data_IF_516780924122
#
_entry.id   IF_516780924122
#
_cell.length_a   1.000
_cell.length_b   1.000
_cell.length_c   1.000
_cell.angle_alpha   90.00
_cell.angle_beta   90.00
_cell.angle_gamma   90.00
#
_symmetry.space_group_name_H-M   'P 1'
#
loop_
_entity.id
_entity.type
_entity.pdbx_description
1 polymer ?
#
# COMPACT_ATOMS: atom_id res chain seq x y z
N UNK A 1 5.11 -23.62 -6.76
CA UNK A 1 6.54 -22.75 -6.91
C UNK A 1 7.31 -22.74 -8.08
N UNK A 2 7.92 -22.10 -8.36
CA UNK A 2 8.52 -21.72 -9.09
C UNK A 2 9.67 -22.71 -9.88
N UNK A 3 9.83 -23.11 -10.93
CA UNK A 3 10.80 -23.80 -11.16
C UNK A 3 12.37 -22.92 -11.23
N UNK A 4 12.44 -21.97 -11.20
CA UNK A 4 13.36 -21.17 -11.48
C UNK A 4 13.44 -20.20 -9.83
N UNK A 5 14.58 -20.13 -9.16
CA UNK A 5 14.59 -19.51 -8.31
C UNK A 5 14.86 -17.81 -8.43
N UNK A 6 13.52 -17.48 -8.73
CA UNK A 6 12.70 -15.86 -9.01
C UNK A 6 11.54 -15.77 -8.11
N UNK A 7 11.26 -14.33 -7.50
CA UNK A 7 10.09 -14.76 -7.38
C UNK A 7 9.11 -14.78 -8.43
N UNK A 8 7.93 -15.23 -7.60
CA UNK A 8 6.67 -15.82 -8.65
C UNK A 8 5.88 -14.52 -9.38
N UNK A 9 5.76 -14.51 -10.53
CA UNK A 9 5.16 -13.51 -11.46
C UNK A 9 3.37 -13.68 -10.50
N UNK A 10 2.94 -12.84 -10.74
CA UNK A 10 1.30 -12.57 -9.63
C UNK A 10 0.11 -13.56 -11.30
N UNK A 11 0.97 -13.28 -12.02
CA UNK A 11 -0.23 -13.86 -13.33
C UNK A 11 0.17 -15.70 -13.35
N UNK A 12 1.37 -15.71 -12.84
CA UNK A 12 1.80 -17.77 -13.56
C UNK A 12 1.07 -18.31 -12.23
N UNK A 13 0.97 -17.45 -11.04
CA UNK A 13 -0.46 -18.20 -9.68
C UNK A 13 -1.10 -18.78 -10.44
N UNK A 14 -1.81 -19.99 -10.18
CA UNK A 14 -2.85 -21.34 -10.08
C UNK A 14 -3.55 -20.73 -9.38
N UNK A 15 -4.96 -21.13 -9.43
CA UNK A 15 -5.92 -21.12 -8.38
C UNK A 15 -5.92 -22.39 -7.47
N UNK A 16 -6.13 -22.08 -6.06
CA UNK A 16 -6.07 -23.20 -4.99
C UNK A 16 -7.69 -23.82 -5.77
N UNK A 17 -7.27 -25.35 -5.95
CA UNK A 17 -8.32 -26.47 -6.19
C UNK A 17 -9.62 -26.17 -5.20
N UNK A 18 -10.58 -25.86 -5.95
CA UNK A 18 -11.81 -25.75 -5.05
C UNK A 18 -12.18 -24.23 -4.70
N UNK A 19 -11.14 -23.18 -5.15
CA UNK A 19 -11.65 -21.64 -4.89
C UNK A 19 -11.34 -21.22 -6.39
N UNK A 20 -11.66 -21.53 -7.49
CA UNK A 20 -11.92 -21.10 -9.31
C UNK A 20 -12.71 -19.94 -8.83
N UNK A 21 -12.60 -19.21 -10.50
CA UNK A 21 -13.64 -17.73 -9.95
C UNK A 21 -13.78 -17.06 -8.55
N UNK A 22 -12.90 -17.06 -7.78
CA UNK A 22 -12.51 -16.08 -6.40
C UNK A 22 -12.62 -14.53 -6.61
N UNK A 23 -12.24 -14.35 -7.92
CA UNK A 23 -12.15 -13.28 -8.06
C UNK A 23 -13.42 -12.76 -8.70
N UNK A 24 -14.28 -12.96 -9.16
CA UNK A 24 -15.52 -12.73 -9.27
C UNK A 24 -15.96 -12.07 -7.75
N UNK A 25 -15.19 -12.27 -7.02
CA UNK A 25 -16.06 -11.83 -5.41
C UNK A 25 -15.29 -10.59 -5.11
N UNK A 26 -14.29 -10.08 -5.62
CA UNK A 26 -13.51 -8.97 -5.07
C UNK A 26 -13.86 -7.59 -6.46
N UNK A 27 -13.53 -6.23 -6.36
CA UNK A 27 -14.43 -5.78 -7.57
C UNK A 27 -12.90 -5.58 -8.33
N UNK A 28 -13.65 -5.77 -9.25
CA UNK A 28 -12.29 -5.60 -10.39
C UNK A 28 -10.97 -5.21 -10.79
N UNK A 29 -11.12 -4.11 -9.95
CA UNK A 29 -9.50 -3.33 -9.51
C UNK A 29 -8.73 -3.93 -8.74
N UNK A 30 -9.33 -4.81 -8.16
CA UNK A 30 -8.56 -5.47 -7.18
C UNK A 30 -7.56 -6.72 -6.73
N UNK A 31 -8.21 -7.57 -7.96
CA UNK A 31 -7.32 -8.91 -8.64
C UNK A 31 -6.16 -8.56 -9.38
N UNK A 32 -5.02 -8.85 -9.20
CA UNK A 32 -4.13 -8.77 -10.14
C UNK A 32 -4.90 -8.93 -11.89
N UNK A 33 -4.35 -8.20 -12.44
CA UNK A 33 -5.04 -7.71 -13.88
C UNK A 33 -5.47 -8.91 -14.77
N UNK A 34 -6.00 -8.81 -15.45
CA UNK A 34 -6.31 -10.42 -16.61
C UNK A 34 -5.45 -9.80 -17.88
N UNK A 35 -4.12 -10.32 -18.08
CA UNK A 35 -3.63 -9.83 -19.16
C UNK A 35 -3.99 -9.47 -20.39
N UNK A 36 -4.82 -10.48 -20.71
CA UNK A 36 -5.70 -10.36 -22.10
C UNK A 36 -6.62 -8.69 -22.39
N UNK A 37 -7.01 -8.31 -21.23
CA UNK A 37 -8.04 -7.74 -20.69
C UNK A 37 -7.20 -5.91 -20.37
N UNK A 38 -6.04 -6.09 -19.71
CA UNK A 38 -5.40 -5.32 -19.20
C UNK A 38 -3.77 -5.38 -19.47
N UNK A 39 -3.50 -4.97 -20.52
CA UNK A 39 -1.96 -5.82 -20.73
C UNK A 39 -1.01 -4.98 -20.08
N UNK A 40 -1.41 -3.54 -20.12
CA UNK A 40 -0.18 -2.41 -19.85
C UNK A 40 -0.33 -2.65 -17.89
N UNK A 41 -1.27 -2.95 -17.19
CA UNK A 41 -1.49 -3.07 -15.85
C UNK A 41 -1.11 -4.33 -15.31
N UNK A 42 -1.24 -5.69 -16.19
CA UNK A 42 -0.40 -6.90 -16.20
C UNK A 42 1.56 -6.65 -16.04
N UNK A 43 1.71 -5.65 -17.42
CA UNK A 43 3.09 -5.37 -17.50
C UNK A 43 3.73 -4.81 -16.07
N UNK A 44 3.09 -3.87 -15.57
CA UNK A 44 3.56 -3.43 -14.70
C UNK A 44 3.25 -4.30 -13.48
N UNK A 45 1.99 -4.85 -13.31
CA UNK A 45 2.40 -5.87 -12.15
C UNK A 45 3.39 -7.08 -11.87
N UNK A 46 3.50 -7.31 -13.15
CA UNK A 46 4.55 -8.38 -13.44
C UNK A 46 6.28 -8.10 -13.11
N UNK A 47 6.39 -6.34 -13.01
CA UNK A 47 7.19 -6.23 -13.04
C UNK A 47 7.49 -5.25 -11.76
N UNK A 48 6.67 -5.34 -10.98
CA UNK A 48 6.66 -5.11 -9.57
C UNK A 48 6.88 -6.47 -8.69
N UNK A 49 7.53 -5.55 -7.22
CA UNK A 49 7.68 -6.34 -6.14
C UNK A 49 6.47 -6.40 -5.07
N UNK A 50 5.68 -7.68 -5.05
CA UNK A 50 4.72 -7.84 -4.40
C UNK A 50 4.72 -8.77 -2.92
N UNK A 51 4.75 -8.01 -1.84
CA UNK A 51 4.63 -8.29 -0.66
C UNK A 51 3.53 -9.08 0.10
N UNK A 52 3.45 -9.78 0.88
CA UNK A 52 2.31 -10.38 1.16
C UNK A 52 1.88 -9.39 2.75
N UNK A 53 0.89 -8.49 2.83
CA UNK A 53 0.82 -7.86 3.91
C UNK A 53 0.37 -8.64 5.12
N UNK A 54 0.55 -9.56 5.65
CA UNK A 54 0.39 -10.64 6.28
C UNK A 54 0.23 -9.37 7.90
N UNK A 55 0.85 -8.80 8.18
CA UNK A 55 0.82 -7.83 9.66
C UNK A 55 -0.45 -7.37 9.69
N UNK A 56 -0.89 -6.60 8.67
CA UNK A 56 -2.35 -5.63 8.42
C UNK A 56 -3.37 -7.30 8.32
N UNK A 57 -2.88 -8.25 7.18
CA UNK A 57 -4.21 -8.91 6.78
C UNK A 57 -3.65 -10.61 7.25
N UNK A 58 -3.65 -11.06 8.40
CA UNK A 58 -3.24 -12.39 8.56
C UNK A 58 -3.98 -13.63 7.59
N UNK A 59 -5.35 -13.47 7.60
CA UNK A 59 -6.16 -13.92 7.05
C UNK A 59 -6.77 -13.67 5.43
N UNK A 60 -7.21 -15.02 5.00
CA UNK A 60 -8.14 -14.30 3.58
C UNK A 60 -9.24 -13.05 4.25
N UNK A 61 -9.13 -12.36 3.12
CA UNK A 61 -9.65 -11.06 3.48
C UNK A 61 -11.41 -11.43 2.60
N UNK A 62 -12.38 -11.37 2.89
CA UNK A 62 -13.78 -11.55 2.51
C UNK A 62 -14.18 -10.33 1.86
N UNK A 63 -14.79 -10.17 0.62
CA UNK A 63 -15.18 -9.19 -0.41
C UNK A 63 -15.98 -8.19 0.73
N UNK A 64 -16.74 -8.32 1.34
CA UNK A 64 -17.46 -6.87 2.12
C UNK A 64 -16.34 -6.71 3.58
N UNK A 65 -15.03 -7.19 4.02
CA UNK A 65 -14.07 -6.48 4.44
C UNK A 65 -13.35 -5.70 4.31
N UNK A 66 -13.20 -5.70 2.60
CA UNK A 66 -12.53 -4.55 2.06
C UNK A 66 -12.18 -3.33 1.66
N UNK A 67 -13.50 -2.65 2.62
CA UNK A 67 -13.29 -1.26 3.01
C UNK A 67 -12.28 -0.65 3.67
N UNK A 68 -11.38 -1.67 4.10
CA UNK A 68 -10.64 -1.08 5.19
C UNK A 68 -8.82 -0.89 5.14
N UNK A 69 -8.92 -1.94 3.62
CA UNK A 69 -7.89 -2.27 2.42
C UNK A 69 -8.21 -0.82 1.43
N UNK A 70 -9.52 -0.63 1.09
CA UNK A 70 -9.91 0.00 -0.40
C UNK A 70 -9.13 1.36 0.49
N UNK A 71 -10.20 1.99 1.44
CA UNK A 71 -10.04 3.27 2.82
C UNK A 71 -8.22 3.30 2.29
N UNK A 72 -7.15 2.74 2.94
CA UNK A 72 -5.76 2.27 3.31
C UNK A 72 -5.13 2.63 1.97
N UNK A 73 -5.42 1.73 0.96
CA UNK A 73 -4.91 2.18 -0.55
C UNK A 73 -5.01 3.59 -0.90
N UNK A 74 -5.90 3.82 -0.71
CA UNK A 74 -6.59 5.54 -1.53
C UNK A 74 -5.50 6.64 -0.49
N UNK A 75 -5.73 6.56 1.05
CA UNK A 75 -6.03 7.69 1.68
C UNK A 75 -3.89 7.49 1.86
N UNK A 76 -3.29 6.16 2.10
CA UNK A 76 -2.10 5.84 2.12
C UNK A 76 -1.13 6.60 1.39
N UNK A 77 -1.83 6.59 -0.20
CA UNK A 77 -1.27 6.79 -1.10
C UNK A 77 -1.32 8.62 -1.12
N UNK A 78 -2.35 9.08 -1.03
CA UNK A 78 -3.03 10.33 -0.90
C UNK A 78 -2.06 10.96 0.26
N UNK A 79 -1.55 10.49 0.55
CA UNK A 79 -0.80 11.22 2.16
C UNK A 79 1.01 11.52 1.54
N UNK A 80 1.65 10.49 0.96
CA UNK A 80 2.59 10.02 0.08
C UNK A 80 2.84 10.98 -0.72
N UNK A 81 1.73 10.85 -1.34
CA UNK A 81 1.95 11.32 -3.14
C UNK A 81 1.77 13.09 -3.08
N UNK A 82 0.69 13.04 -2.41
CA UNK A 82 0.12 14.17 -2.37
C UNK A 82 0.06 15.35 -1.05
N UNK A 83 -0.38 14.97 -0.16
CA UNK A 83 -0.31 15.79 1.14
C UNK A 83 1.71 16.02 1.71
N UNK A 84 2.29 14.83 1.76
CA UNK A 84 3.60 14.93 2.54
C UNK A 84 4.80 15.33 1.09
N UNK A 85 3.88 14.32 0.05
CA UNK A 85 4.54 14.54 -1.88
C UNK A 85 6.18 14.40 -1.26
N UNK A 86 6.08 12.79 -0.65
CA UNK A 86 7.61 11.97 -0.84
C UNK A 86 8.38 12.02 -1.92
N UNK A 87 9.44 12.35 -2.14
CA UNK A 87 10.07 12.60 -3.54
C UNK A 87 10.24 11.53 -4.27
N UNK A 88 10.50 10.63 -3.65
CA UNK A 88 10.46 9.24 -4.26
C UNK A 88 9.36 8.53 -4.43
N UNK A 89 7.96 8.64 -4.17
CA UNK A 89 6.95 7.72 -3.70
C UNK A 89 5.85 8.34 -4.02
N UNK A 90 5.02 7.61 -4.88
CA UNK A 90 3.11 7.82 -5.06
C UNK A 90 2.35 7.37 -4.54
N UNK A 91 2.85 6.11 -3.65
CA UNK A 91 2.08 6.10 -2.14
C UNK A 91 2.51 3.91 -2.84
N UNK A 92 1.36 3.83 -2.40
CA UNK A 92 1.25 1.95 -2.51
C UNK A 92 0.44 1.53 -3.26
N UNK A 93 0.41 0.21 -4.01
CA UNK A 93 -0.49 -0.50 -4.65
C UNK A 93 -1.17 -1.49 -4.21
N UNK A 94 -2.08 -1.92 -4.29
CA UNK A 94 -2.73 -2.96 -3.49
C UNK A 94 -3.44 -3.97 -4.48
N UNK A 95 -3.43 -5.92 -4.13
CA UNK A 95 -3.76 -6.73 -5.12
C UNK A 95 -4.19 -7.77 -4.47
N UNK A 96 -5.40 -8.23 -4.51
CA UNK A 96 -5.64 -9.65 -4.09
C UNK A 96 -5.26 -10.92 -4.96
N UNK A 97 -4.74 -12.22 -3.98
CA UNK A 97 -4.53 -13.41 -4.31
C UNK A 97 -5.14 -14.37 -3.76
N UNK A 98 -5.94 -14.97 -3.62
CA UNK A 98 -6.56 -16.10 -3.47
C UNK A 98 -7.36 -15.66 -1.80
N UNK A 99 -7.70 -14.13 -1.93
CA UNK A 99 -8.33 -14.04 -0.76
C UNK A 99 -7.29 -13.05 -0.17
N UNK A 100 -5.81 -13.05 -0.41
CA UNK A 100 -4.89 -12.69 0.28
C UNK A 100 -4.78 -10.82 -0.22
N UNK A 101 -4.20 -9.97 0.75
CA UNK A 101 -3.60 -8.86 -0.16
C UNK A 101 -2.02 -8.67 0.06
N UNK A 102 -1.99 -8.45 -0.82
CA UNK A 102 -0.34 -8.09 -1.57
C UNK A 102 -0.49 -6.79 -1.87
N UNK A 103 0.97 -5.78 -1.26
CA UNK A 103 1.32 -4.48 -1.77
C UNK A 103 2.60 -4.35 -1.88
N UNK A 104 2.45 -3.32 -2.73
CA UNK A 104 3.77 -2.64 -3.62
C UNK A 104 4.07 -1.51 -3.54
N UNK A 105 5.37 -0.54 -3.26
CA UNK A 105 5.36 0.48 -3.46
C UNK A 105 5.38 1.07 -5.06
N UNK A 106 4.52 2.21 -4.84
CA UNK A 106 4.48 2.95 -6.53
C UNK A 106 5.66 4.44 -6.25
N UNK A 107 7.03 3.75 -6.93
CA UNK A 107 7.90 4.30 -7.04
C UNK A 107 8.08 5.39 -8.13
N UNK A 108 8.40 6.90 -7.31
CA UNK A 108 8.82 7.56 -8.81
C UNK A 108 10.13 7.63 -9.18
N UNK A 109 10.42 7.57 -10.36
CA UNK A 109 11.75 6.87 -11.18
C UNK A 109 12.38 7.95 -12.09
N UNK A 110 11.57 9.18 -12.28
CA UNK A 110 12.49 10.21 -12.97
C UNK A 110 12.60 11.33 -12.06
N UNK A 111 14.27 11.39 -12.43
CA UNK A 111 15.03 12.14 -11.77
C UNK A 111 14.81 14.08 -11.55
N UNK A 112 14.25 14.32 -12.75
CA UNK A 112 13.22 15.48 -12.80
C UNK A 112 12.23 15.75 -11.92
N UNK A 113 11.34 14.86 -11.63
CA UNK A 113 9.83 15.08 -11.21
C UNK A 113 10.81 14.50 -9.47
N UNK A 114 11.29 13.70 -9.28
CA UNK A 114 12.34 13.73 -7.87
C UNK A 114 12.54 15.14 -7.31
N UNK A 115 13.56 15.64 -8.05
CA UNK A 115 14.09 17.01 -8.00
C UNK A 115 12.93 18.30 -7.68
N UNK A 116 11.97 18.27 -8.71
CA UNK A 116 10.56 19.23 -8.00
C UNK A 116 9.98 18.99 -7.23
N UNK A 117 9.41 17.84 -6.26
CA UNK A 117 8.61 17.60 -5.07
C UNK A 117 9.79 17.90 -3.78
N UNK A 118 11.20 17.73 -4.11
CA UNK A 118 12.06 17.92 -2.54
C UNK A 118 11.97 19.08 -2.01
N UNK A 119 11.52 20.35 -2.66
CA UNK A 119 11.33 21.75 -1.82
C UNK A 119 9.67 21.38 -1.20
N UNK A 120 8.72 20.65 -2.12
CA UNK A 120 7.48 20.36 -1.52
C UNK A 120 7.33 19.79 -0.02
N UNK A 121 8.08 18.80 -0.30
CA UNK A 121 8.67 18.03 0.86
C UNK A 121 8.67 18.39 1.94
N UNK A 122 9.81 19.37 1.74
CA UNK A 122 10.74 20.00 2.97
C UNK A 122 9.77 21.00 3.48
N UNK A 123 8.41 21.62 2.50
CA UNK A 123 7.92 22.58 3.02
C UNK A 123 6.61 22.67 3.74
N UNK A 124 6.20 21.26 3.50
CA UNK A 124 5.12 20.55 4.27
C UNK A 124 5.71 19.43 5.66
N UNK A 125 6.62 19.14 5.37
CA UNK A 125 7.28 17.53 6.56
C UNK A 125 8.76 17.89 7.24
N UNK A 126 9.44 18.92 6.80
CA UNK A 126 10.61 19.09 6.80
C UNK A 126 10.75 19.86 8.31
N UNK A 127 9.74 20.37 8.82
CA UNK A 127 9.78 21.26 10.11
C UNK A 127 9.01 20.33 11.30
N UNK A 128 8.23 19.31 11.14
CA UNK A 128 8.17 17.63 11.93
C UNK A 128 9.09 17.12 12.09
N UNK A 129 10.00 16.51 10.80
CA UNK A 129 10.86 15.97 11.12
C UNK A 129 12.18 16.52 11.76
N UNK A 130 12.75 17.87 11.46
CA UNK A 130 13.69 18.39 12.27
C UNK A 130 13.21 18.47 13.58
N UNK A 131 12.35 18.72 14.36
CA UNK A 131 11.74 19.08 15.61
C UNK A 131 10.85 17.75 16.19
N UNK A 132 10.93 16.62 15.64
CA UNK A 132 9.90 15.31 16.05
C UNK A 132 10.40 15.36 17.61
N UNK A 133 11.42 15.35 18.03
CA UNK A 133 11.53 14.56 19.69
C UNK A 133 10.86 15.72 20.59
N UNK A 134 11.24 16.98 20.22
CA UNK A 134 10.12 17.80 20.76
C UNK A 134 8.78 17.78 20.82
N UNK A 135 8.09 17.64 19.96
CA UNK A 135 6.82 17.29 19.34
C UNK A 135 5.89 16.39 19.51
N UNK A 136 7.07 14.88 19.69
CA UNK A 136 6.63 13.85 20.53
C UNK A 136 6.62 14.29 22.04
N UNK A 137 7.29 14.50 22.64
CA UNK A 137 7.71 14.76 23.96
C UNK A 137 6.01 15.49 24.27
N UNK A 138 5.86 16.29 23.60
CA UNK A 138 4.31 17.31 23.90
C UNK A 138 3.06 16.80 23.94
N UNK A 139 2.93 15.85 22.51
CA UNK A 139 2.09 15.10 22.29
C UNK A 139 2.26 13.66 23.43
N UNK A 140 3.32 13.36 23.72
CA UNK A 140 2.57 11.86 24.93
C UNK A 140 2.24 12.62 26.27
N UNK A 141 2.65 13.86 26.50
CA UNK A 141 2.17 14.35 28.04
C UNK A 141 0.53 14.82 27.66
N UNK A 142 -0.07 15.57 26.50
CA UNK A 142 -1.18 15.68 26.15
C UNK A 142 -1.81 14.10 26.29
N UNK A 143 -1.41 13.14 25.66
CA UNK A 143 -2.76 11.88 25.43
C UNK A 143 -2.55 11.71 26.72
N UNK A 144 -1.42 11.67 27.42
CA UNK A 144 -1.37 10.89 29.44
C UNK A 144 -2.46 11.54 30.15
N UNK A 145 -2.71 12.82 29.79
CA UNK A 145 -3.22 13.88 30.70
C UNK A 145 -4.75 13.15 29.96
N UNK A 146 -5.17 13.11 29.39
CA UNK A 146 -6.16 12.88 27.93
C UNK A 146 -7.35 11.40 28.67
N UNK A 147 -5.71 10.32 28.96
CA UNK A 147 -5.73 8.63 29.07
C UNK A 147 -6.67 9.12 31.38
N UNK A 148 -6.21 9.50 31.66
CA UNK A 148 -6.32 9.97 33.15
C UNK A 148 -7.64 10.76 33.52
N UNK A 149 -7.96 11.49 32.31
CA UNK A 149 -9.14 12.17 32.79
C UNK A 149 -10.32 11.62 31.85
N UNK A 150 -10.14 10.44 31.09
CA UNK A 150 -11.05 9.04 30.43
C UNK A 150 -11.26 8.14 31.80
N UNK A 151 -10.81 7.96 32.05
CA UNK A 151 -10.64 6.88 33.19
C UNK A 151 -11.28 7.09 34.42
N UNK A 152 -11.00 8.38 35.02
CA UNK A 152 -12.37 8.92 36.21
C UNK A 152 -13.69 8.60 35.60
#
# INVERSE_FOLDING_TARGET
>A
MSEKRRFADPHEIKDIPGTEEWREMYPYYYPFANPRQMPGTAKYESQSLWFYDGLHYPEPVGPLDLIWDDMWHHTASAWVGRIHVFPTNWGRDHRILNGRVYIDSTDVTDPEEIKKRVPLFQERVGFVLKNWKELYDRWEVKVKKLIEETEE
#
